data_IF_995165638625
#
_entry.id   IF_995165638625
#
_cell.length_a   1.000
_cell.length_b   1.000
_cell.length_c   1.000
_cell.angle_alpha   90.00
_cell.angle_beta   90.00
_cell.angle_gamma   90.00
#
_symmetry.space_group_name_H-M   'P 1'
#
loop_
_entity.id
_entity.type
_entity.pdbx_description
1 polymer ?
#
# COMPACT_ATOMS: atom_id res chain seq x y z
N UNK A 1 -0.24 22.84 -1.76
CA UNK A 1 0.94 21.98 -2.37
C UNK A 1 0.79 20.95 -1.61
N UNK A 2 0.49 19.95 -1.60
CA UNK A 2 0.79 18.61 -1.30
C UNK A 2 1.77 17.82 -1.75
N UNK A 3 3.10 17.83 -1.44
CA UNK A 3 4.48 17.58 -2.60
C UNK A 3 3.80 16.15 -2.42
N UNK A 4 3.49 15.32 -3.59
CA UNK A 4 3.20 14.29 -3.63
C UNK A 4 4.11 13.45 -3.99
N UNK A 5 5.21 13.17 -2.45
CA UNK A 5 7.09 11.97 -2.79
C UNK A 5 6.16 11.05 -4.13
N UNK A 6 6.23 10.89 -5.10
CA UNK A 6 6.22 10.07 -5.96
C UNK A 6 7.60 9.22 -6.11
N UNK A 7 8.08 8.92 -5.17
CA UNK A 7 9.01 7.64 -4.83
C UNK A 7 8.52 6.58 -4.21
N UNK A 8 8.57 5.69 -5.73
CA UNK A 8 8.05 4.36 -5.53
C UNK A 8 9.41 3.56 -5.29
N UNK A 9 9.57 3.21 -4.24
CA UNK A 9 10.77 2.15 -3.59
C UNK A 9 10.50 1.13 -2.62
N UNK A 10 11.42 -0.11 -2.94
CA UNK A 10 11.27 -1.41 -2.27
C UNK A 10 11.88 -1.08 -1.06
N UNK A 11 11.02 -1.59 0.62
CA UNK A 11 11.87 -1.79 1.77
C UNK A 11 10.76 -2.27 2.04
N UNK A 12 11.67 -2.93 3.64
CA UNK A 12 12.20 -4.13 4.08
C UNK A 12 9.83 -4.11 4.72
N UNK A 13 9.30 -4.92 5.11
CA UNK A 13 7.98 -4.75 5.81
C UNK A 13 8.08 -4.25 7.19
N UNK A 14 9.58 -4.74 7.84
CA UNK A 14 9.91 -4.49 9.07
C UNK A 14 9.82 -2.70 9.68
N UNK A 15 10.73 -1.57 8.60
CA UNK A 15 10.55 -0.64 8.62
C UNK A 15 9.19 0.04 8.58
N UNK A 16 7.78 -0.27 8.01
CA UNK A 16 6.82 0.26 8.16
C UNK A 16 6.02 -0.66 9.25
N UNK A 17 6.27 -1.61 9.92
CA UNK A 17 5.56 -1.82 11.26
C UNK A 17 5.05 -0.64 12.03
N UNK A 18 5.95 0.67 12.47
CA UNK A 18 5.24 1.48 13.33
C UNK A 18 4.05 2.32 12.44
N UNK A 19 3.93 2.23 10.99
CA UNK A 19 2.97 3.01 10.35
C UNK A 19 1.45 1.72 10.55
N UNK A 20 1.87 0.56 10.16
CA UNK A 20 1.18 -0.35 10.59
C UNK A 20 0.83 -0.48 11.94
N UNK A 21 1.15 -0.35 12.68
CA UNK A 21 0.34 0.09 13.97
C UNK A 21 -0.68 1.20 14.46
N UNK A 22 -0.07 1.78 13.63
CA UNK A 22 -1.12 3.68 13.86
C UNK A 22 -2.46 3.33 12.75
N UNK A 23 -2.49 1.84 11.70
CA UNK A 23 -3.51 1.69 11.15
C UNK A 23 -3.34 2.20 10.25
N UNK A 24 -2.24 3.23 9.39
CA UNK A 24 -1.78 3.67 8.34
C UNK A 24 -1.39 2.74 6.57
N UNK A 25 -1.25 2.08 6.58
CA UNK A 25 -0.56 1.19 5.57
C UNK A 25 -2.01 0.64 4.71
N UNK A 26 -1.99 0.80 4.09
CA UNK A 26 -2.76 0.16 2.93
C UNK A 26 -1.84 -0.95 1.73
N UNK A 27 -2.69 -1.96 1.36
CA UNK A 27 -2.32 -2.69 0.81
C UNK A 27 -2.97 -3.40 -0.60
N UNK A 28 -2.13 -2.26 -1.42
CA UNK A 28 -2.58 -2.69 -3.07
C UNK A 28 -2.49 -4.19 -3.68
N UNK A 29 -3.69 -4.63 -4.32
CA UNK A 29 -3.67 -5.81 -4.62
C UNK A 29 -2.57 -5.92 -6.30
N UNK A 30 -2.25 -6.88 -6.31
CA UNK A 30 -0.94 -7.25 -7.59
C UNK A 30 -1.42 -6.49 -8.99
N UNK A 31 -3.00 -6.83 -9.51
CA UNK A 31 -3.58 -6.43 -10.48
C UNK A 31 -3.24 -4.69 -10.87
N UNK A 32 -3.94 -4.05 -9.52
CA UNK A 32 -3.31 -2.28 -10.05
C UNK A 32 -2.14 -2.06 -9.74
N UNK A 33 -2.06 -0.20 -10.38
CA UNK A 33 -0.75 0.04 -10.63
C UNK A 33 -0.34 0.73 -9.70
N UNK A 34 0.42 0.17 -8.90
CA UNK A 34 0.99 1.51 -7.48
C UNK A 34 0.80 2.77 -7.20
N UNK A 35 1.46 3.22 -8.66
CA UNK A 35 1.31 4.77 -8.62
C UNK A 35 0.00 5.59 -9.14
N UNK A 36 -0.81 4.60 -9.67
CA UNK A 36 -1.81 4.70 -10.44
C UNK A 36 -3.13 5.40 -9.08
N UNK A 37 -2.94 4.07 -8.25
CA UNK A 37 -3.63 3.69 -7.54
C UNK A 37 -3.30 5.04 -5.93
N UNK A 38 -2.19 4.63 -5.70
CA UNK A 38 -1.46 6.95 -5.28
C UNK A 38 -1.55 7.90 -5.33
N UNK A 39 -2.06 8.29 -6.70
CA UNK A 39 -2.16 9.13 -7.44
C UNK A 39 -3.71 9.11 -7.11
N UNK A 40 -4.85 8.14 -7.11
CA UNK A 40 -6.21 8.32 -6.73
C UNK A 40 -6.43 8.64 -5.28
N UNK A 41 -5.63 7.77 -4.66
CA UNK A 41 -6.14 8.62 -2.98
C UNK A 41 -4.84 9.45 -2.71
N UNK A 42 -4.35 10.31 -3.59
CA UNK A 42 -3.67 11.74 -3.38
C UNK A 42 -5.09 12.77 -3.89
N UNK A 43 -5.41 12.03 -4.72
CA UNK A 43 -6.98 13.39 -5.27
C UNK A 43 -7.68 12.97 -4.67
N UNK A 44 -8.10 11.81 -3.36
CA UNK A 44 -9.30 11.60 -3.11
C UNK A 44 -10.49 11.48 -3.57
N UNK A 45 -9.74 10.63 -4.65
CA UNK A 45 -11.22 9.78 -6.00
C UNK A 45 -11.83 8.49 -5.25
N UNK A 46 -12.68 9.40 -4.34
CA UNK A 46 -13.54 8.79 -3.53
C UNK A 46 -14.46 7.58 -4.62
N UNK A 47 -14.68 7.68 -5.78
CA UNK A 47 -15.58 6.81 -6.29
C UNK A 47 -14.32 5.27 -6.84
N UNK A 48 -13.23 5.61 -7.23
CA UNK A 48 -12.15 4.62 -7.22
C UNK A 48 -11.72 3.71 -6.29
N UNK A 49 -11.91 4.71 -5.20
CA UNK A 49 -11.38 3.95 -3.67
C UNK A 49 -12.36 3.29 -3.17
N UNK A 50 -13.51 3.53 -3.60
CA UNK A 50 -14.83 2.52 -2.78
C UNK A 50 -14.71 1.47 -3.68
N UNK A 51 -14.98 1.57 -4.97
CA UNK A 51 -14.57 0.20 -5.67
C UNK A 51 -13.34 -0.51 -5.46
N UNK A 52 -12.30 -0.26 -5.24
CA UNK A 52 -11.15 -0.97 -5.05
C UNK A 52 -11.51 -1.55 -3.69
N UNK A 53 -12.03 -1.00 -2.57
CA UNK A 53 -12.33 -1.53 -1.18
C UNK A 53 -13.27 -2.29 -1.18
N UNK A 54 -14.48 -2.41 -2.31
CA UNK A 54 -15.36 -3.74 -2.47
C UNK A 54 -14.83 -4.17 -3.06
N UNK A 55 -14.05 -4.58 -3.99
CA UNK A 55 -13.39 -5.62 -5.05
C UNK A 55 -12.37 -6.35 -4.15
N UNK A 56 -12.47 -5.91 -2.57
CA UNK A 56 -10.83 -6.38 -1.85
C UNK A 56 -9.17 -6.22 -2.76
N UNK A 57 -9.15 -5.10 -3.86
CA UNK A 57 -7.67 -4.83 -4.32
C UNK A 57 -7.04 -3.46 -3.80
N UNK A 58 -8.18 -3.21 -3.02
CA UNK A 58 -7.19 -1.96 -2.12
C UNK A 58 -7.46 -2.06 -0.44
N UNK A 59 -6.50 -2.45 0.22
CA UNK A 59 -7.63 -2.74 1.59
C UNK A 59 -6.31 -2.10 2.55
N UNK A 60 -6.91 -2.26 3.39
CA UNK A 60 -5.76 -2.04 5.12
C UNK A 60 -5.09 -3.77 5.09
N UNK A 61 -3.82 -2.62 5.40
CA UNK A 61 -2.83 -4.04 5.77
C UNK A 61 -3.62 -5.14 7.10
N UNK A 62 -3.62 -6.28 6.89
CA UNK A 62 -3.68 -7.15 7.59
C UNK A 62 -3.18 -8.01 8.40
N UNK A 63 -3.36 -8.13 9.93
CA UNK A 63 -2.58 -8.91 10.95
C UNK A 63 -1.94 -10.65 9.69
N UNK A 64 -2.48 -10.95 9.39
CA UNK A 64 -2.81 -12.17 8.57
C UNK A 64 -1.15 -11.60 7.72
N UNK A 65 -1.23 -10.51 6.83
CA UNK A 65 -0.26 -10.15 5.86
C UNK A 65 0.96 -9.41 6.55
N UNK A 66 0.83 -8.50 7.64
CA UNK A 66 2.17 -8.47 8.72
C UNK A 66 2.47 -9.41 9.25
N UNK A 67 2.31 -10.66 9.30
CA UNK A 67 2.97 -12.00 10.27
C UNK A 67 3.30 -12.26 9.02
N UNK A 68 2.95 -12.87 7.93
CA UNK A 68 3.71 -13.55 6.98
C UNK A 68 5.05 -12.39 6.24
N UNK A 69 4.51 -10.67 6.10
CA UNK A 69 6.02 -10.40 6.23
C UNK A 69 6.79 -10.45 6.66
N UNK A 70 6.35 -10.51 8.08
CA UNK A 70 7.71 -10.13 9.05
C UNK A 70 8.47 -11.87 9.04
N UNK A 71 7.87 -12.75 9.28
CA UNK A 71 8.22 -14.28 8.79
C UNK A 71 8.87 -14.35 7.78
N UNK A 72 8.70 -14.37 6.57
CA UNK A 72 9.30 -14.16 5.02
C UNK A 72 10.34 -13.11 5.20
N UNK A 73 10.81 -12.28 6.06
CA UNK A 73 11.35 -11.12 6.17
C UNK A 73 11.09 -10.03 4.49
N UNK A 74 10.10 -9.86 4.27
CA UNK A 74 9.45 -9.61 2.89
C UNK A 74 10.06 -7.81 2.47
N UNK A 75 10.53 -7.93 1.46
CA UNK A 75 10.27 -6.43 0.82
C UNK A 75 8.97 -6.18 0.14
N UNK A 76 8.69 -4.84 -0.11
CA UNK A 76 7.56 -4.20 -0.63
C UNK A 76 7.34 -3.44 -1.34
N UNK A 77 6.83 -3.32 -2.55
CA UNK A 77 6.76 -1.39 -3.04
C UNK A 77 5.84 -0.50 -2.01
N UNK A 78 6.46 0.63 -1.60
CA UNK A 78 5.84 1.19 -0.97
C UNK A 78 5.83 2.75 -1.41
N UNK A 79 4.58 3.66 -1.22
CA UNK A 79 4.28 5.04 -2.06
C UNK A 79 3.80 5.48 -0.58
N UNK A 80 4.35 6.87 -0.37
CA UNK A 80 3.67 7.45 1.14
C UNK A 80 2.71 8.73 0.49
N UNK A 81 1.32 8.92 0.75
CA UNK A 81 0.25 9.47 0.33
C UNK A 81 -0.58 10.07 1.38
N UNK A 82 0.24 11.10 2.47
CA UNK A 82 -0.16 11.00 3.48
C UNK A 82 -1.53 11.54 3.89
N UNK A 83 -1.93 10.27 4.85
CA UNK A 83 -1.43 10.27 6.46
C UNK A 83 -1.11 8.86 5.84
N UNK A 84 -1.32 8.41 4.83
CA UNK A 84 -1.46 6.90 4.50
C UNK A 84 0.07 6.34 4.04
N UNK A 85 0.28 5.22 3.92
CA UNK A 85 1.10 4.38 3.19
C UNK A 85 0.81 3.14 2.18
N UNK A 86 0.73 3.38 0.78
CA UNK A 86 0.30 2.77 0.14
C UNK A 86 1.42 1.49 0.25
N UNK A 87 1.19 0.07 -0.08
CA UNK A 87 2.20 -0.83 -0.25
C UNK A 87 1.82 -2.03 -1.58
N UNK A 88 2.42 -2.83 -1.98
CA UNK A 88 2.45 -3.84 -2.63
C UNK A 88 3.15 -5.14 -2.86
N UNK A 89 2.91 -5.80 -2.79
CA UNK A 89 4.16 -7.15 -3.16
C UNK A 89 4.32 -6.92 -4.26
N UNK A 90 5.91 -8.00 -4.66
CA UNK A 90 5.80 -8.05 -6.17
C UNK A 90 5.06 -8.81 -7.17
N UNK A 91 4.55 -7.87 -7.95
CA UNK A 91 4.09 -8.92 -8.81
C UNK A 91 4.34 -10.22 -9.10
N UNK A 92 3.68 -11.06 -9.05
CA UNK A 92 4.06 -12.80 -9.04
C UNK A 92 3.78 -12.67 -10.32
N UNK A 93 5.08 -12.84 -11.18
CA UNK A 93 5.13 -13.31 -12.73
C UNK A 93 4.56 -14.61 -12.99
N UNK A 94 3.53 -14.66 -13.66
CA UNK A 94 2.47 -16.20 -13.77
C UNK A 94 2.96 -16.42 -15.18
#
# INVERSE_FOLDING_TARGET
>A
MVKLNRETSRIYWTELQRFYAQGAVLVVAPELDLVATAAAVANDDAAAISAWMETAQLQKATEEFAVNCLADNCEVWAVVVAPWILVQKDRVAS
#
